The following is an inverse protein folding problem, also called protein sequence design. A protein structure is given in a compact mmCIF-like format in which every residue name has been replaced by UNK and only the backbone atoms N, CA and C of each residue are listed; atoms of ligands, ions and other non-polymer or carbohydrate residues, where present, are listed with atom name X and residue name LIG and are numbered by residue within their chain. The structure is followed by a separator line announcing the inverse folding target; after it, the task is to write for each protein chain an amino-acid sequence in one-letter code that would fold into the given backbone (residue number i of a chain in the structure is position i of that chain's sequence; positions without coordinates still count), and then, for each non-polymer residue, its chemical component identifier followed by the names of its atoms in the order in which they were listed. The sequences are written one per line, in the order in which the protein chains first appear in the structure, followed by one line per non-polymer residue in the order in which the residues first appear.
data_IF_240003823654
#
_entry.id   IF_240003823654
#
_cell.length_a   1.000
_cell.length_b   1.000
_cell.length_c   1.000
_cell.angle_alpha   90.00
_cell.angle_beta   90.00
_cell.angle_gamma   90.00
#
_symmetry.space_group_name_H-M   'P 1'
#
loop_
_entity.id
_entity.type
_entity.pdbx_description
1 polymer ?
#
# COMPACT_ATOMS: atom_id res chain seq x y z
N UNK A 1 4.97 11.21 -11.84
CA UNK A 1 3.51 11.60 -11.43
C UNK A 1 2.23 11.57 -11.88
N UNK A 2 1.63 10.88 -10.85
CA UNK A 2 0.16 10.42 -11.19
C UNK A 2 -1.37 10.65 -10.53
N UNK A 3 -1.58 12.24 -10.96
CA UNK A 3 -2.94 12.61 -10.88
C UNK A 3 -4.09 12.16 -10.49
N UNK A 4 -3.93 11.12 -9.91
CA UNK A 4 -5.46 9.94 -9.78
C UNK A 4 -6.56 10.68 -9.18
N UNK A 5 -7.03 11.79 -9.90
CA UNK A 5 -8.70 11.76 -9.29
C UNK A 5 -9.79 11.07 -8.69
N UNK A 6 -9.48 10.54 -7.79
CA UNK A 6 -10.41 9.26 -7.22
C UNK A 6 -12.01 9.68 -7.76
N UNK A 7 -12.16 9.45 -8.64
CA UNK A 7 -13.72 9.54 -9.52
C UNK A 7 -14.32 8.24 -8.95
N UNK A 8 -13.95 7.18 -8.64
CA UNK A 8 -14.71 6.09 -8.54
C UNK A 8 -15.62 5.89 -7.33
N UNK A 9 -15.49 6.68 -6.76
CA UNK A 9 -16.83 7.03 -5.18
C UNK A 9 -17.48 7.68 -5.70
N UNK A 10 -17.51 8.95 -6.01
CA UNK A 10 -18.06 9.71 -6.79
C UNK A 10 -19.53 9.18 -7.80
N UNK A 11 -18.62 8.25 -8.90
CA UNK A 11 -19.18 7.61 -9.77
C UNK A 11 -19.95 6.75 -9.15
N UNK A 12 -19.68 6.32 -8.24
CA UNK A 12 -20.77 4.69 -7.97
C UNK A 12 -21.93 5.73 -7.20
N UNK A 13 -21.82 6.73 -6.30
CA UNK A 13 -22.87 7.14 -5.84
C UNK A 13 -23.81 8.29 -6.58
N UNK A 14 -23.05 8.22 -7.77
CA UNK A 14 -23.76 9.02 -8.67
C UNK A 14 -24.90 8.10 -9.72
N UNK A 15 -24.05 7.00 -9.94
CA UNK A 15 -25.17 5.48 -10.34
C UNK A 15 -25.96 5.55 -9.67
N UNK A 16 -26.02 5.45 -8.42
CA UNK A 16 -27.37 4.94 -7.36
C UNK A 16 -27.98 6.32 -7.40
N UNK A 17 -27.49 7.44 -7.31
CA UNK A 17 -28.39 8.97 -7.86
C UNK A 17 -29.29 8.59 -8.98
N UNK A 18 -29.13 8.29 -9.75
CA UNK A 18 -29.37 8.26 -11.34
C UNK A 18 -30.84 7.39 -11.06
N UNK A 19 -30.39 6.05 -10.55
CA UNK A 19 -31.49 5.32 -10.21
C UNK A 19 -32.53 5.53 -9.46
N UNK A 20 -32.56 6.37 -8.74
CA UNK A 20 -33.56 7.07 -7.92
C UNK A 20 -34.01 8.21 -7.80
N UNK A 21 -33.41 8.95 -9.03
CA UNK A 21 -33.87 10.12 -9.56
C UNK A 21 -35.26 10.10 -9.89
N UNK A 22 -36.22 11.06 -9.57
CA UNK A 22 -37.84 10.96 -10.29
C UNK A 22 -38.15 11.80 -11.59
N UNK A 23 -38.58 11.21 -12.47
CA UNK A 23 -38.61 12.09 -13.56
C UNK A 23 -39.35 13.29 -13.04
N UNK A 24 -38.84 14.65 -13.49
CA UNK A 24 -38.91 15.76 -13.50
C UNK A 24 -38.11 16.85 -12.82
N UNK A 25 -37.31 15.91 -12.59
CA UNK A 25 -35.99 17.26 -11.44
C UNK A 25 -34.71 17.20 -13.16
N UNK A 26 -34.79 18.75 -12.99
CA UNK A 26 -34.32 19.30 -14.23
C UNK A 26 -32.84 19.22 -13.22
N UNK A 27 -31.82 18.44 -14.36
CA UNK A 27 -30.50 18.58 -13.88
C UNK A 27 -29.71 19.83 -13.50
N UNK A 28 -29.82 20.48 -14.09
CA UNK A 28 -29.27 22.17 -14.53
C UNK A 28 -29.78 22.73 -15.29
N UNK A 29 -30.40 23.80 -15.31
CA UNK A 29 -30.92 25.33 -16.33
C UNK A 29 -31.00 26.59 -15.70
N UNK A 30 -29.76 27.50 -16.58
CA UNK A 30 -29.75 28.79 -16.17
C UNK A 30 -29.19 29.04 -15.47
N UNK A 31 -28.02 28.65 -14.98
CA UNK A 31 -27.22 28.85 -13.73
C UNK A 31 -27.56 27.88 -12.42
N UNK A 32 -28.79 27.21 -12.16
CA UNK A 32 -29.14 26.33 -11.11
C UNK A 32 -29.08 24.83 -11.39
N UNK A 33 -29.05 24.29 -10.27
CA UNK A 33 -29.15 22.68 -10.08
C UNK A 33 -30.63 22.77 -9.58
N UNK A 34 -31.25 21.56 -10.61
CA UNK A 34 -32.73 21.40 -9.96
C UNK A 34 -32.96 20.63 -8.87
N UNK A 35 -34.09 21.29 -8.28
CA UNK A 35 -34.28 20.41 -6.86
C UNK A 35 -35.53 19.90 -7.02
N UNK A 36 -36.16 19.56 -6.04
CA UNK A 36 -37.42 18.31 -5.96
C UNK A 36 -38.49 19.47 -5.93
N UNK A 37 -39.38 19.50 -6.72
CA UNK A 37 -40.73 20.36 -6.88
C UNK A 37 -41.70 19.50 -6.59
N UNK A 38 -42.26 18.58 -5.64
CA UNK A 38 -43.03 18.36 -4.96
C UNK A 38 -42.53 16.98 -3.81
N UNK A 39 -42.14 17.77 -2.76
CA UNK A 39 -41.66 16.78 -1.58
C UNK A 39 -42.50 15.68 -1.08
N UNK A 40 -43.61 15.58 -1.38
CA UNK A 40 -44.53 14.86 -0.76
C UNK A 40 -44.41 13.63 -1.94
N UNK A 41 -44.52 13.46 -3.37
CA UNK A 41 -44.21 12.71 -4.26
C UNK A 41 -43.09 12.40 -4.18
N UNK A 42 -42.07 13.25 -4.41
CA UNK A 42 -40.88 12.89 -5.03
C UNK A 42 -39.85 12.29 -3.88
N UNK A 43 -39.69 12.54 -2.47
CA UNK A 43 -39.79 12.26 -1.34
C UNK A 43 -37.77 12.57 -1.45
N UNK A 44 -37.05 12.09 -0.68
CA UNK A 44 -36.03 12.48 -0.81
C UNK A 44 -34.70 12.88 -1.65
N UNK A 45 -35.10 12.85 -3.07
CA UNK A 45 -34.57 12.59 -4.34
C UNK A 45 -33.34 13.56 -4.76
N UNK A 46 -32.20 13.19 -4.87
CA UNK A 46 -31.39 13.93 -5.03
C UNK A 46 -31.10 14.46 -6.43
N UNK A 47 -30.38 15.67 -6.64
CA UNK A 47 -29.85 15.89 -7.83
C UNK A 47 -28.60 15.26 -8.03
N UNK A 48 -28.81 14.11 -9.28
CA UNK A 48 -27.60 13.52 -9.63
C UNK A 48 -26.24 14.64 -10.32
N UNK A 49 -26.70 15.60 -11.14
CA UNK A 49 -25.50 16.21 -11.32
C UNK A 49 -25.23 17.02 -10.75
N UNK A 50 -25.72 17.37 -9.82
CA UNK A 50 -25.30 18.05 -8.42
C UNK A 50 -24.36 17.38 -7.66
N UNK A 51 -24.41 16.05 -7.52
CA UNK A 51 -23.53 15.01 -7.25
C UNK A 51 -22.14 14.49 -7.59
N UNK A 52 -22.74 15.01 -9.06
CA UNK A 52 -21.27 14.73 -9.73
C UNK A 52 -20.26 15.80 -9.52
N UNK A 53 -20.72 17.32 -9.90
CA UNK A 53 -19.97 18.25 -10.13
C UNK A 53 -20.34 19.33 -9.06
N UNK A 54 -20.65 19.29 -8.15
CA UNK A 54 -20.99 20.22 -6.87
C UNK A 54 -20.78 20.06 -5.52
N UNK A 55 -20.03 18.59 -4.89
CA UNK A 55 -19.74 17.95 -4.20
C UNK A 55 -18.80 18.31 -3.67
N UNK A 56 -18.08 19.67 -3.96
CA UNK A 56 -16.96 20.06 -3.22
C UNK A 56 -15.52 19.66 -4.37
N UNK A 57 -13.84 19.94 -4.16
CA UNK A 57 -12.68 19.58 -4.98
C UNK A 57 -12.15 18.07 -3.98
N UNK A 58 -11.69 17.58 -4.40
CA UNK A 58 -11.49 16.08 -4.06
C UNK A 58 -10.14 16.16 -5.08
N UNK A 59 -9.01 15.64 -4.29
CA UNK A 59 -8.07 15.59 -5.42
C UNK A 59 -7.02 14.17 -4.43
N UNK A 60 -6.48 13.58 -4.69
CA UNK A 60 -5.06 12.72 -4.20
C UNK A 60 -3.60 12.95 -5.10
N UNK A 61 -2.45 12.97 -4.04
CA UNK A 61 -1.22 13.02 -4.67
C UNK A 61 -0.24 12.10 -4.16
N UNK A 62 -0.04 11.40 -5.07
CA UNK A 62 1.16 10.16 -4.33
C UNK A 62 2.33 10.18 -4.97
N UNK A 63 3.33 10.53 -4.42
CA UNK A 63 4.81 9.84 -5.00
C UNK A 63 5.15 8.74 -4.14
N UNK A 64 6.01 7.72 -4.67
CA UNK A 64 6.64 6.56 -4.62
C UNK A 64 7.72 6.83 -5.15
N UNK A 65 8.78 6.56 -4.46
CA UNK A 65 10.21 6.09 -4.92
C UNK A 65 10.63 4.71 -4.01
N UNK A 66 10.61 3.57 -5.70
CA UNK A 66 11.44 2.45 -5.35
C UNK A 66 12.39 2.48 -5.30
N UNK A 67 13.83 2.18 -5.07
CA UNK A 67 15.48 2.11 -5.49
C UNK A 67 15.52 0.56 -5.18
N UNK A 68 16.38 -0.14 -5.81
CA UNK A 68 17.61 -1.01 -5.28
C UNK A 68 18.49 -1.04 -5.46
N UNK A 69 19.58 -1.16 -4.76
CA UNK A 69 21.21 -1.25 -5.16
C UNK A 69 21.78 -2.50 -4.32
N UNK A 70 22.93 -3.01 -5.18
CA UNK A 70 23.63 -4.08 -5.05
C UNK A 70 25.21 -4.16 -5.28
N UNK A 71 25.71 -4.89 -4.68
CA UNK A 71 27.52 -4.87 -4.86
C UNK A 71 27.81 -6.61 -4.97
N UNK A 72 28.33 -6.95 -5.93
CA UNK A 72 28.76 -8.61 -5.36
C UNK A 72 30.15 -8.10 -5.55
N UNK A 73 30.67 -9.35 -4.89
CA UNK A 73 32.73 -9.26 -4.77
C UNK A 73 33.08 -10.85 -4.50
N UNK A 74 33.76 -11.27 -5.08
CA UNK A 74 33.99 -12.60 -5.78
C UNK A 74 36.04 -12.16 -5.28
N UNK A 75 36.31 -13.54 -4.34
CA UNK A 75 37.82 -13.49 -3.75
C UNK A 75 37.63 -14.66 -3.43
N UNK A 76 38.86 -14.80 -3.14
CA UNK A 76 39.52 -16.05 -2.31
C UNK A 76 39.25 -17.71 -3.87
N UNK A 77 39.04 -17.16 -5.32
CA UNK A 77 37.92 -18.49 -5.64
C UNK A 77 37.05 -18.99 -5.40
N UNK A 78 36.55 -18.89 -4.37
CA UNK A 78 35.86 -20.11 -3.97
C UNK A 78 34.66 -19.16 -3.19
N UNK A 79 34.83 -17.41 -2.09
CA UNK A 79 33.78 -17.26 -2.14
C UNK A 79 33.24 -15.81 -2.83
N UNK A 80 31.80 -15.50 -2.56
CA UNK A 80 30.86 -14.90 -3.03
C UNK A 80 30.34 -13.88 -2.11
N UNK A 81 30.50 -12.32 -1.81
CA UNK A 81 30.39 -11.73 -1.16
C UNK A 81 28.84 -11.02 -1.57
N UNK A 82 27.86 -10.46 -1.69
CA UNK A 82 26.39 -10.10 -1.81
C UNK A 82 25.89 -9.20 -0.97
N UNK A 83 25.73 -7.85 -1.27
CA UNK A 83 24.86 -7.15 -0.13
C UNK A 83 23.90 -6.71 -1.59
N UNK A 84 22.88 -6.59 -0.80
CA UNK A 84 21.68 -5.95 -1.20
C UNK A 84 20.95 -4.80 -0.32
N UNK A 85 20.36 -3.45 -1.06
CA UNK A 85 19.85 -2.60 -0.10
C UNK A 85 18.46 -2.28 -1.08
N UNK A 86 17.32 -2.39 -0.73
CA UNK A 86 15.97 -1.51 -0.75
C UNK A 86 15.57 -0.78 -0.35
N UNK A 87 14.98 -0.13 -0.68
CA UNK A 87 14.17 1.45 -0.24
C UNK A 87 12.93 1.48 -0.87
N UNK A 88 11.83 0.92 -0.52
CA UNK A 88 10.49 1.38 -0.70
C UNK A 88 9.89 3.02 -0.23
N UNK A 89 10.05 3.94 -0.39
CA UNK A 89 8.88 5.43 0.03
C UNK A 89 7.73 5.55 -0.58
N UNK A 90 6.69 5.61 0.28
CA UNK A 90 5.40 5.90 -0.02
C UNK A 90 4.87 7.38 0.62
N UNK A 91 4.54 8.23 -0.49
CA UNK A 91 3.53 9.40 0.55
C UNK A 91 2.71 9.50 -0.27
N UNK A 92 1.14 10.04 0.17
CA UNK A 92 -0.24 9.86 0.03
C UNK A 92 -0.45 11.58 0.60
N UNK A 93 -1.12 12.16 -0.20
CA UNK A 93 -2.00 13.66 0.38
C UNK A 93 -3.24 13.36 0.16
N UNK A 94 -4.09 13.55 0.34
CA UNK A 94 -5.55 13.33 0.43
C UNK A 94 -6.18 15.00 0.40
N UNK A 95 -6.78 15.71 -0.18
CA UNK A 95 -7.05 17.06 -0.11
C UNK A 95 -9.39 16.76 -0.31
N UNK A 96 -9.90 17.36 0.73
CA UNK A 96 -11.21 17.65 -0.04
C UNK A 96 -11.98 18.80 0.39
N UNK A 97 -12.49 19.60 0.13
CA UNK A 97 -13.03 21.17 0.13
C UNK A 97 -14.59 21.09 -0.55
N UNK A 98 -15.21 20.91 0.68
CA UNK A 98 -16.46 21.20 0.25
C UNK A 98 -16.97 22.35 -0.44
N UNK A 99 -18.45 22.53 -1.06
CA UNK A 99 -18.84 23.54 -1.51
C UNK A 99 -20.42 23.89 -1.17
N UNK A 100 -20.42 24.95 -1.83
CA UNK A 100 -21.92 25.89 -1.80
C UNK A 100 -22.67 25.27 -2.42
N UNK A 101 -24.06 24.78 -3.09
CA UNK A 101 -24.68 24.54 -4.27
C UNK A 101 -26.09 24.59 -3.16
N UNK A 102 -27.21 25.45 -3.87
CA UNK A 102 -28.37 24.98 -4.03
C UNK A 102 -29.06 24.52 -4.66
N UNK A 103 -30.13 24.37 -4.50
CA UNK A 103 -31.24 23.50 -5.07
C UNK A 103 -32.17 24.26 -5.65
N UNK A 104 -32.95 24.14 -6.69
CA UNK A 104 -33.86 25.34 -7.35
C UNK A 104 -35.32 24.38 -8.23
N UNK A 105 -36.19 25.13 -7.44
CA UNK A 105 -37.39 24.73 -8.29
C UNK A 105 -37.70 25.73 -9.22
N UNK A 106 -37.83 25.23 -10.65
CA UNK A 106 -37.84 25.54 -11.82
C UNK A 106 -39.77 26.06 -11.63
N UNK A 107 -40.41 25.32 -11.50
CA UNK A 107 -41.82 25.51 -11.46
C UNK A 107 -42.41 26.59 -10.55
N UNK A 108 -41.19 26.51 -9.47
CA UNK A 108 -42.06 27.81 -7.99
C UNK A 108 -41.15 29.09 -8.40
N UNK A 109 -40.04 29.04 -9.14
CA UNK A 109 -38.86 29.98 -9.25
C UNK A 109 -38.55 30.48 -8.18
N UNK A 110 -38.31 29.66 -6.80
CA UNK A 110 -37.46 29.55 -6.23
C UNK A 110 -36.89 28.78 -5.48
N UNK A 111 -35.89 29.04 -4.75
CA UNK A 111 -34.60 28.32 -3.72
C UNK A 111 -35.37 27.22 -3.05
N UNK A 112 -35.48 25.48 -3.64
CA UNK A 112 -36.11 24.66 -2.48
C UNK A 112 -35.11 23.79 -1.38
N UNK A 113 -34.00 24.07 -1.72
CA UNK A 113 -32.46 23.86 -0.94
C UNK A 113 -31.98 24.87 -0.58
N UNK A 114 -31.58 25.74 -0.10
CA UNK A 114 -30.62 26.88 0.88
C UNK A 114 -29.41 25.85 0.51
N UNK A 115 -28.15 26.87 -0.23
CA UNK A 115 -26.78 26.61 -0.24
C UNK A 115 -26.15 26.37 1.32
N UNK A 116 -25.29 25.13 1.63
CA UNK A 116 -25.13 24.55 2.87
C UNK A 116 -24.03 26.35 3.19
N UNK A 117 -24.51 27.03 4.39
CA UNK A 117 -23.90 27.93 5.13
C UNK A 117 -22.46 27.49 4.97
N UNK A 118 -21.61 29.10 4.88
CA UNK A 118 -19.97 28.54 5.18
C UNK A 118 -19.29 27.85 6.41
N UNK A 119 -19.92 28.21 7.47
CA UNK A 119 -20.00 27.90 8.68
C UNK A 119 -19.73 26.35 8.55
N UNK A 120 -20.63 25.68 7.78
CA UNK A 120 -20.97 24.15 7.90
C UNK A 120 -20.51 23.29 6.68
N UNK A 121 -19.60 24.35 6.11
CA UNK A 121 -18.86 23.43 4.83
C UNK A 121 -17.42 23.23 5.89
N UNK A 122 -17.24 22.19 5.59
CA UNK A 122 -15.61 21.45 5.98
C UNK A 122 -14.89 21.20 5.15
N UNK A 123 -13.63 21.00 5.15
CA UNK A 123 -12.26 21.15 4.69
C UNK A 123 -11.58 19.79 5.52
N UNK A 124 -11.14 18.41 4.97
CA UNK A 124 -10.68 17.62 5.08
C UNK A 124 -9.06 17.48 4.43
N UNK A 125 -8.44 16.98 5.40
CA UNK A 125 -7.04 16.41 5.00
C UNK A 125 -6.44 15.48 5.35
N UNK A 126 -6.17 14.44 4.74
CA UNK A 126 -4.99 13.50 4.89
C UNK A 126 -3.70 13.09 4.31
N UNK A 127 -2.78 13.11 5.28
CA UNK A 127 -1.68 12.66 4.98
C UNK A 127 -1.06 11.45 5.59
N UNK A 128 -0.50 10.43 4.43
CA UNK A 128 0.18 9.41 4.54
C UNK A 128 1.01 8.79 4.53
N UNK A 129 2.53 8.44 5.02
CA UNK A 129 3.97 8.40 4.90
C UNK A 129 4.12 7.33 5.32
N UNK A 130 4.62 6.20 4.35
CA UNK A 130 5.25 4.54 4.30
C UNK A 130 6.49 4.80 3.74
N UNK A 131 7.62 3.92 4.49
CA UNK A 131 8.32 3.64 4.22
C UNK A 131 9.01 2.26 4.56
N UNK A 132 9.38 1.25 3.79
CA UNK A 132 10.20 0.15 4.31
C UNK A 132 11.66 -0.18 3.25
N UNK A 133 12.41 -0.41 4.46
CA UNK A 133 13.82 -0.93 3.74
C UNK A 133 14.04 -1.89 4.40
N UNK A 134 15.16 -2.98 3.34
CA UNK A 134 15.44 -3.90 3.30
C UNK A 134 17.05 -4.30 3.07
N UNK A 135 18.16 -4.44 3.80
CA UNK A 135 19.31 -5.00 3.72
C UNK A 135 19.48 -6.13 4.33
N UNK A 136 20.23 -6.88 2.84
CA UNK A 136 20.73 -8.56 3.05
C UNK A 136 21.93 -8.68 2.85
N UNK A 137 23.10 -9.36 3.36
CA UNK A 137 24.37 -9.54 3.14
C UNK A 137 24.18 -11.18 3.18
N UNK A 138 24.95 -11.50 1.99
CA UNK A 138 24.97 -12.77 2.38
C UNK A 138 26.54 -13.37 1.70
N UNK A 139 27.10 -14.07 2.10
CA UNK A 139 28.80 -14.53 2.14
C UNK A 139 28.31 -16.30 1.50
N UNK A 140 28.50 -16.50 0.56
CA UNK A 140 28.95 -17.61 0.05
C UNK A 140 30.22 -18.23 -0.64
N UNK A 141 30.56 -19.86 -0.25
CA UNK A 141 31.90 -20.38 0.03
C UNK A 141 31.42 -21.65 -0.84
N UNK A 142 32.23 -22.06 -1.98
CA UNK A 142 31.74 -23.31 -2.76
C UNK A 142 33.37 -23.93 -3.18
N UNK A 143 33.05 -25.50 -2.74
CA UNK A 143 34.57 -25.88 -2.97
C UNK A 143 34.38 -27.00 -3.24
N UNK A 144 34.90 -27.76 -4.12
CA UNK A 144 35.24 -29.58 -4.61
C UNK A 144 36.30 -30.02 -4.35
N UNK A 145 35.86 -30.72 -3.32
CA UNK A 145 37.67 -31.81 -2.62
C UNK A 145 37.44 -32.52 -3.61
N UNK A 146 38.53 -33.51 -3.97
CA UNK A 146 39.35 -34.23 -4.92
C UNK A 146 38.20 -35.10 -6.06
N UNK A 147 37.67 -33.86 -6.11
CA UNK A 147 36.31 -34.48 -7.11
C UNK A 147 35.33 -34.56 -7.09
N UNK A 148 35.12 -35.46 -5.65
CA UNK A 148 33.76 -35.86 -5.31
C UNK A 148 33.01 -35.20 -3.91
N UNK A 149 33.72 -34.22 -3.72
CA UNK A 149 33.10 -34.19 -2.44
C UNK A 149 32.47 -32.40 -2.57
N UNK A 150 31.68 -32.35 -3.06
CA UNK A 150 31.20 -30.57 -3.27
C UNK A 150 30.20 -30.37 -2.10
N UNK A 151 30.90 -29.34 -1.59
CA UNK A 151 30.49 -28.43 -0.37
C UNK A 151 30.03 -26.92 -1.03
N UNK A 152 28.75 -26.90 -0.44
CA UNK A 152 28.27 -25.31 -0.52
C UNK A 152 27.80 -24.90 0.74
N UNK A 153 28.42 -23.52 1.29
CA UNK A 153 28.40 -22.96 2.32
C UNK A 153 27.32 -21.72 2.09
N UNK A 154 26.41 -21.33 2.23
CA UNK A 154 26.08 -20.05 2.73
C UNK A 154 25.67 -19.13 4.06
N UNK A 155 26.10 -18.13 4.44
CA UNK A 155 25.89 -17.56 5.60
C UNK A 155 25.30 -16.37 5.25
N UNK A 156 24.35 -16.14 5.69
CA UNK A 156 23.11 -14.45 5.34
C UNK A 156 22.86 -13.66 6.89
N UNK A 157 22.73 -12.15 6.67
CA UNK A 157 22.12 -11.88 7.45
C UNK A 157 21.27 -10.45 6.85
N UNK A 158 20.24 -10.45 7.36
CA UNK A 158 18.92 -9.49 6.53
C UNK A 158 18.56 -8.72 7.97
N UNK A 159 18.43 -7.72 7.77
CA UNK A 159 17.51 -6.31 8.91
C UNK A 159 16.90 -5.84 8.11
N UNK A 160 15.86 -5.37 8.58
CA UNK A 160 14.88 -4.44 7.79
C UNK A 160 13.86 -3.04 8.59
N UNK A 161 13.29 -2.37 8.13
CA UNK A 161 12.60 -2.29 8.81
C UNK A 161 11.14 -1.26 8.47
N UNK A 162 9.61 -1.37 8.75
CA UNK A 162 9.19 -0.70 8.11
C UNK A 162 8.55 0.11 9.30
N UNK A 163 7.74 1.61 8.35
CA UNK A 163 7.29 2.42 9.55
C UNK A 163 5.65 3.20 8.29
N UNK A 164 4.50 3.42 9.39
CA UNK A 164 3.74 3.66 8.57
C UNK A 164 3.41 4.97 9.10
N UNK A 165 3.35 5.69 8.80
CA UNK A 165 2.85 7.66 9.72
C UNK A 165 1.28 8.31 9.02
N UNK A 166 0.15 8.57 9.87
CA UNK A 166 -0.69 9.32 9.01
C UNK A 166 -1.48 10.29 9.78
N UNK A 167 -1.18 11.39 9.60
CA UNK A 167 -2.36 12.80 10.02
C UNK A 167 -3.52 12.48 9.28
N UNK A 168 -4.51 12.66 10.09
CA UNK A 168 -5.85 12.89 9.42
C UNK A 168 -6.77 14.06 9.88
N UNK A 169 -7.39 14.77 9.52
CA UNK A 169 -7.47 16.61 9.71
C UNK A 169 -8.60 16.96 9.06
N UNK A 170 -10.04 16.99 10.03
CA UNK A 170 -11.12 18.07 9.01
C UNK A 170 -11.34 19.22 10.27
N UNK A 171 -11.49 20.22 9.53
CA UNK A 171 -12.00 21.72 9.77
C UNK A 171 -13.11 22.10 9.33
N UNK A 172 -14.13 22.49 10.01
CA UNK A 172 -15.46 23.41 9.19
C UNK A 172 -15.06 25.26 9.74
N UNK A 173 -16.22 25.63 8.77
CA UNK A 173 -16.55 27.27 8.69
C UNK A 173 -15.37 28.07 7.98
N UNK A 174 -15.22 27.44 6.77
CA UNK A 174 -14.87 28.43 5.62
C UNK A 174 -14.67 29.70 5.22
N UNK A 175 -14.08 30.57 5.15
CA UNK A 175 -14.45 32.37 5.14
C UNK A 175 -15.20 32.59 3.54
N UNK A 176 -14.45 31.53 2.25
CA UNK A 176 -14.83 31.91 1.01
C UNK A 176 -14.85 31.02 0.52
N UNK A 177 -15.50 30.74 -0.36
CA UNK A 177 -15.64 28.99 -1.10
C UNK A 177 -14.58 29.01 -2.17
N UNK A 178 -13.71 30.19 -1.90
CA UNK A 178 -12.76 29.50 -3.12
C UNK A 178 -11.01 29.48 -1.90
N UNK A 179 -11.20 30.08 -0.94
CA UNK A 179 -10.34 29.89 -0.11
C UNK A 179 -10.33 28.61 0.39
N UNK A 180 -9.38 27.55 0.17
CA UNK A 180 -9.97 25.87 1.08
C UNK A 180 -8.31 25.80 1.63
N UNK A 181 -7.93 26.53 2.62
CA UNK A 181 -6.67 26.45 3.14
C UNK A 181 -6.96 26.34 4.74
N UNK A 182 -6.36 24.99 5.42
CA UNK A 182 -6.71 24.68 6.53
C UNK A 182 -6.24 26.23 7.73
N UNK A 183 -5.46 26.71 7.50
CA UNK A 183 -4.81 28.13 8.28
C UNK A 183 -6.00 28.68 8.44
N UNK A 184 -7.12 29.27 7.42
CA UNK A 184 -7.75 30.39 7.09
C UNK A 184 -9.36 29.55 7.71
N UNK A 185 -9.66 28.47 8.27
CA UNK A 185 -10.68 27.88 8.88
C UNK A 185 -10.83 27.74 10.55
N UNK A 186 -11.56 28.41 10.95
CA UNK A 186 -11.28 28.86 12.23
C UNK A 186 -12.09 27.42 13.32
N UNK A 187 -12.96 26.58 12.78
CA UNK A 187 -13.40 25.71 13.77
C UNK A 187 -12.82 24.47 13.82
N UNK A 188 -11.82 23.57 14.54
CA UNK A 188 -11.76 22.20 14.53
C UNK A 188 -12.48 21.33 14.79
N UNK A 189 -12.99 20.21 13.81
CA UNK A 189 -13.67 18.87 13.75
C UNK A 189 -12.85 18.21 14.61
N UNK A 190 -11.40 17.37 13.74
CA UNK A 190 -11.13 16.25 14.20
C UNK A 190 -9.61 16.45 14.23
N UNK A 191 -8.57 15.93 14.79
CA UNK A 191 -7.14 15.70 14.37
C UNK A 191 -6.93 14.17 15.46
N UNK A 192 -6.73 13.41 14.03
CA UNK A 192 -6.48 11.78 14.51
C UNK A 192 -4.78 11.42 13.94
N UNK A 193 -4.19 10.92 14.28
CA UNK A 193 -2.56 10.44 13.39
C UNK A 193 -2.29 9.60 14.44
N UNK A 194 -1.03 8.64 14.11
CA UNK A 194 -1.17 6.87 14.70
C UNK A 194 0.64 7.02 13.76
N UNK A 195 1.35 6.93 14.78
CA UNK A 195 2.86 6.47 13.96
C UNK A 195 3.07 5.02 14.35
N UNK A 196 3.70 4.16 13.33
CA UNK A 196 3.88 2.52 13.47
C UNK A 196 4.62 2.43 12.78
N UNK A 197 5.80 1.42 13.80
CA UNK A 197 7.20 0.50 13.45
C UNK A 197 7.37 -0.45 13.58
N UNK A 198 8.05 -1.50 12.33
CA UNK A 198 8.53 -2.47 12.81
C UNK A 198 9.66 -2.61 12.37
N UNK A 199 10.57 -3.43 12.98
CA UNK A 199 11.89 -3.99 12.42
C UNK A 199 12.11 -5.54 12.71
N UNK A 200 12.85 -5.98 12.15
CA UNK A 200 13.51 -7.62 12.33
C UNK A 200 15.06 -7.10 11.42
N UNK A 201 15.26 -8.47 12.34
CA UNK A 201 16.54 -9.00 11.89
C UNK A 201 16.64 -10.43 11.86
N UNK A 202 17.24 -11.18 10.55
CA UNK A 202 17.53 -12.55 11.00
C UNK A 202 19.28 -12.65 9.99
N UNK A 203 19.47 -13.82 11.26
CA UNK A 203 20.44 -14.57 11.20
C UNK A 203 19.55 -15.95 9.92
N UNK A 204 20.39 -16.67 8.51
CA UNK A 204 20.97 -17.40 8.09
C UNK A 204 21.72 -18.22 7.84
N UNK A 205 21.58 -19.52 7.52
CA UNK A 205 22.91 -20.04 6.73
C UNK A 205 22.06 -21.46 6.14
N UNK A 206 22.99 -21.95 5.30
CA UNK A 206 22.67 -23.58 4.30
C UNK A 206 23.84 -23.69 4.48
N UNK A 207 24.05 -25.40 4.49
CA UNK A 207 25.12 -26.03 3.92
C UNK A 207 24.67 -27.20 3.47
N UNK A 208 25.31 -27.15 1.78
CA UNK A 208 25.03 -28.34 1.06
C UNK A 208 26.12 -29.14 0.93
N UNK A 209 26.03 -30.52 1.35
CA UNK A 209 26.83 -31.42 0.60
C UNK A 209 26.44 -32.22 -0.43
N UNK A 210 27.45 -32.31 -1.43
CA UNK A 210 27.17 -33.80 -2.36
C UNK A 210 28.38 -34.60 -2.70
N UNK A 211 28.32 -35.69 -2.19
CA UNK A 211 29.26 -36.91 -2.48
C UNK A 211 28.77 -37.37 -3.96
N UNK A 212 30.00 -37.65 -4.87
CA UNK A 212 30.22 -38.26 -5.95
C UNK A 212 28.97 -37.52 -7.23
N UNK A 213 28.22 -36.49 -6.61
CA UNK A 213 26.76 -36.20 -7.05
C UNK A 213 25.74 -36.97 -6.99
N UNK A 214 25.96 -37.63 -6.39
CA UNK A 214 24.68 -38.95 -5.37
C UNK A 214 24.22 -38.81 -4.51
N UNK A 215 24.71 -38.90 -3.20
CA UNK A 215 24.11 -38.72 -1.68
C UNK A 215 24.39 -36.94 -1.71
N UNK A 216 23.02 -36.58 -1.51
CA UNK A 216 23.00 -35.06 -1.26
C UNK A 216 22.40 -34.64 0.39
N UNK A 217 23.16 -34.00 0.94
CA UNK A 217 22.57 -33.52 2.08
C UNK A 217 22.17 -32.33 2.16
N UNK A 218 21.56 -31.46 3.45
CA UNK A 218 21.07 -30.07 3.25
C UNK A 218 21.13 -29.81 4.53
N UNK A 219 21.86 -28.95 5.46
CA UNK A 219 21.05 -28.14 6.10
C UNK A 219 20.65 -27.11 6.28
N UNK A 220 19.63 -26.50 6.51
CA UNK A 220 19.66 -24.76 7.25
C UNK A 220 19.04 -24.96 8.12
N UNK A 221 19.61 -23.07 8.54
CA UNK A 221 18.77 -22.68 9.94
C UNK A 221 18.50 -21.04 9.52
N UNK A 222 17.98 -20.91 10.15
CA UNK A 222 17.08 -19.49 10.03
C UNK A 222 16.92 -19.45 11.35
N UNK A 223 17.39 -17.59 12.34
CA UNK A 223 17.18 -17.20 13.25
C UNK A 223 16.30 -15.64 13.13
N UNK A 224 14.92 -15.65 13.40
CA UNK A 224 14.47 -14.36 13.44
C UNK A 224 14.19 -13.72 14.31
N UNK A 225 14.52 -12.40 14.22
CA UNK A 225 14.06 -11.55 15.34
C UNK A 225 12.67 -10.23 15.28
N UNK A 226 12.32 -9.51 16.06
CA UNK A 226 10.94 -9.01 14.91
C UNK A 226 10.72 -8.17 16.63
N UNK A 227 10.69 -6.96 16.54
CA UNK A 227 10.42 -5.84 16.97
C UNK A 227 8.51 -6.12 17.99
N UNK A 228 7.60 -6.80 16.92
CA UNK A 228 6.90 -7.08 17.31
C UNK A 228 6.25 -7.77 18.99
N UNK A 229 7.21 -8.74 18.99
CA UNK A 229 7.21 -9.87 19.98
C UNK A 229 7.94 -8.43 21.32
N UNK A 230 7.20 -9.08 22.33
CA UNK A 230 7.73 -8.45 24.11
C UNK A 230 9.49 -8.91 24.09
N UNK A 231 9.80 -7.73 24.92
CA UNK A 231 11.38 -8.25 25.26
C UNK A 231 11.93 -9.73 25.81
N UNK A 232 12.60 -10.15 25.15
CA UNK A 232 13.27 -11.65 25.82
C UNK A 232 11.95 -12.61 25.30
N UNK A 233 10.81 -12.18 24.34
CA UNK A 233 10.54 -13.24 23.38
C UNK A 233 10.82 -13.27 21.44
N UNK A 234 11.57 -12.30 21.24
CA UNK A 234 11.77 -11.41 19.69
C UNK A 234 12.29 -12.64 18.85
N UNK A 235 13.17 -13.78 19.43
CA UNK A 235 13.97 -14.40 19.06
C UNK A 235 13.06 -15.98 18.76
N UNK A 236 13.59 -16.48 17.47
CA UNK A 236 12.76 -17.86 16.59
C UNK A 236 13.73 -18.57 15.95
N UNK A 237 14.54 -19.74 16.52
CA UNK A 237 15.01 -20.47 15.80
C UNK A 237 14.34 -21.34 14.86
N UNK A 238 14.98 -22.01 13.72
CA UNK A 238 14.00 -22.55 12.80
C UNK A 238 14.68 -23.28 11.92
N UNK A 239 15.64 -24.57 12.25
CA UNK A 239 16.24 -25.58 11.93
C UNK A 239 15.78 -26.45 10.90
N UNK A 240 16.28 -26.63 9.42
CA UNK A 240 15.53 -27.74 8.49
C UNK A 240 16.97 -28.62 8.17
N UNK A 241 16.66 -29.90 7.80
CA UNK A 241 17.50 -31.02 6.97
C UNK A 241 17.08 -31.80 6.09
N UNK A 242 17.39 -31.55 5.09
CA UNK A 242 17.19 -33.07 4.01
C UNK A 242 18.43 -33.60 3.40
N UNK A 243 17.71 -34.73 2.63
CA UNK A 243 19.22 -36.04 2.62
C UNK A 243 18.29 -36.11 1.05
N UNK A 244 19.16 -36.57 -0.01
CA UNK A 244 18.56 -37.06 -1.23
C UNK A 244 19.58 -37.72 -1.36
N UNK A 245 18.86 -39.35 -2.78
CA UNK A 245 19.88 -40.17 -3.35
C UNK A 245 19.33 -39.78 -4.60
N UNK A 246 20.28 -39.77 -5.60
CA UNK A 246 20.20 -39.91 -6.89
C UNK A 246 20.19 -41.47 -7.43
N UNK A 247 19.48 -42.31 -7.45
CA UNK A 247 19.54 -43.74 -7.74
C UNK A 247 19.97 -44.34 -9.04
N UNK A 248 19.11 -43.17 -10.41
CA UNK A 248 20.10 -43.19 -11.59
C UNK A 248 21.16 -43.06 -11.67
N UNK A 249 22.41 -43.00 -10.64
CA UNK A 249 23.44 -42.57 -10.86
C UNK A 249 24.29 -43.97 -10.31
N UNK A 250 23.53 -44.74 -9.80
CA UNK A 250 24.06 -46.07 -9.37
C UNK A 250 24.21 -47.11 -10.54
N UNK A 251 25.54 -47.85 -10.31
CA UNK A 251 25.37 -48.89 -11.46
C UNK A 251 25.03 -49.69 -11.75
N UNK A 252 24.08 -50.07 -10.68
CA UNK A 252 22.84 -51.10 -10.95
C UNK A 252 21.90 -50.39 -11.78
N UNK A 253 21.38 -49.12 -11.70
CA UNK A 253 20.55 -48.60 -12.60
C UNK A 253 20.73 -47.89 -13.65
N UNK A 254 21.66 -47.64 -13.94
CA UNK A 254 22.65 -47.22 -15.47
C UNK A 254 22.17 -47.57 -16.38
N UNK A 255 21.83 -48.98 -16.70
CA UNK A 255 20.75 -49.67 -17.45
C UNK A 255 19.61 -49.85 -17.74
N UNK A 256 18.68 -49.15 -16.62
CA UNK A 256 17.22 -49.62 -16.38
C UNK A 256 16.76 -48.10 -16.66
N UNK A 257 15.89 -48.06 -16.90
CA UNK A 257 14.60 -47.11 -17.57
C UNK A 257 13.94 -45.95 -16.68
N UNK A 258 15.21 -46.30 -15.76
CA UNK A 258 14.90 -44.57 -14.42
C UNK A 258 15.67 -43.84 -14.71
N UNK A 259 16.07 -43.90 -16.28
CA UNK A 259 17.20 -42.73 -16.87
C UNK A 259 16.55 -41.77 -18.15
N UNK A 260 15.40 -42.50 -18.61
CA UNK A 260 14.51 -41.43 -19.22
C UNK A 260 13.59 -40.60 -18.29
#
# INVERSE_FOLDING_TARGET
YHDDQDRNDVANLTAWSFLKTVPGIYPYYDGHYGGVENSEEDGAAGNPLLNLNGNGDSYYKHNRIYATTHAQIKFLKDFTLKTVFGYDYFHQRHKYAGTQNELYSFSRKQVVSPATSLDQIYVYMYTNQNYNWKWTNTLNWGHTFNKVHDVNVLLGFEEGRYYNGYLDTSKYGILDPSITDMSTITNMNTITGSDNQNKYRSWFGRMNYAYISKYLFEVNFREDGSSKFAPGKRWGFFPSVSAGWRISEESFAKNSFLRE
#
